data_IF_871118793997
#
_entry.id   IF_871118793997
#
_cell.length_a   1.000
_cell.length_b   1.000
_cell.length_c   1.000
_cell.angle_alpha   90.00
_cell.angle_beta   90.00
_cell.angle_gamma   90.00
#
_symmetry.space_group_name_H-M   'P 1'
#
loop_
_entity.id
_entity.type
_entity.pdbx_description
1 polymer ?
#
# COMPACT_ATOMS: atom_id res chain seq x y z
N UNK A 1 -18.81 -49.91 15.25
CA UNK A 1 -18.65 -48.98 13.60
C UNK A 1 -19.10 -47.80 14.04
N UNK A 2 -19.06 -46.51 14.47
CA UNK A 2 -19.41 -45.11 15.64
C UNK A 2 -18.10 -44.58 15.32
N UNK A 3 -16.95 -44.61 15.37
CA UNK A 3 -15.54 -44.15 16.01
C UNK A 3 -15.36 -43.62 14.50
N UNK A 4 -15.85 -43.76 13.25
CA UNK A 4 -15.43 -43.36 11.64
C UNK A 4 -15.97 -42.48 11.17
N UNK A 5 -17.47 -42.59 11.46
CA UNK A 5 -18.71 -41.85 11.53
C UNK A 5 -18.57 -40.40 11.86
N UNK A 6 -18.08 -39.83 13.29
CA UNK A 6 -17.90 -39.17 13.96
C UNK A 6 -16.91 -38.45 14.00
N UNK A 7 -15.80 -38.67 13.22
CA UNK A 7 -14.56 -38.21 12.88
C UNK A 7 -14.76 -37.40 11.62
N UNK A 8 -14.90 -38.21 10.57
CA UNK A 8 -15.55 -37.49 9.39
C UNK A 8 -16.64 -36.11 9.71
N UNK A 9 -17.67 -36.54 10.52
CA UNK A 9 -18.44 -35.38 10.39
C UNK A 9 -17.43 -34.23 11.00
N UNK A 10 -16.65 -34.33 12.02
CA UNK A 10 -15.91 -33.58 13.00
C UNK A 10 -14.73 -32.61 11.94
N UNK A 11 -13.91 -33.72 11.41
CA UNK A 11 -13.43 -32.79 9.95
C UNK A 11 -14.03 -31.71 8.75
N UNK A 12 -15.35 -32.44 8.56
CA UNK A 12 -16.28 -31.49 8.15
C UNK A 12 -16.37 -30.32 8.30
N UNK A 13 -16.73 -30.19 9.80
CA UNK A 13 -17.23 -29.02 10.58
C UNK A 13 -16.48 -28.10 10.50
N UNK A 14 -14.97 -28.80 11.02
CA UNK A 14 -14.17 -27.85 11.07
C UNK A 14 -13.52 -27.30 9.78
N UNK A 15 -13.19 -28.17 8.62
CA UNK A 15 -12.91 -27.35 7.05
C UNK A 15 -13.98 -26.43 7.06
N UNK A 16 -15.70 -26.73 7.29
CA UNK A 16 -16.64 -25.44 7.09
C UNK A 16 -16.01 -24.04 7.67
N UNK A 17 -15.72 -24.38 8.96
CA UNK A 17 -15.10 -23.18 9.86
C UNK A 17 -14.08 -22.36 9.37
N UNK A 18 -13.04 -23.06 8.90
CA UNK A 18 -11.91 -22.72 8.24
C UNK A 18 -12.30 -21.74 6.88
N UNK A 19 -12.99 -22.60 5.97
CA UNK A 19 -13.86 -22.03 4.99
C UNK A 19 -13.95 -20.07 5.54
N UNK A 20 -15.23 -20.52 6.45
CA UNK A 20 -15.90 -19.17 6.66
C UNK A 20 -15.14 -17.90 7.28
N UNK A 21 -13.67 -18.58 8.07
CA UNK A 21 -12.89 -17.80 9.01
C UNK A 21 -11.93 -17.40 7.42
N UNK A 22 -11.16 -17.78 6.23
CA UNK A 22 -10.63 -17.67 5.22
C UNK A 22 -11.57 -16.64 4.04
N UNK A 23 -13.00 -16.61 4.08
CA UNK A 23 -14.21 -15.94 3.22
C UNK A 23 -14.32 -14.60 4.16
N UNK A 24 -14.35 -14.07 5.52
CA UNK A 24 -14.13 -13.44 5.99
C UNK A 24 -12.95 -12.91 5.83
N UNK A 25 -11.55 -13.17 6.56
CA UNK A 25 -10.32 -11.79 6.43
C UNK A 25 -10.23 -12.15 5.03
N UNK A 26 -10.81 -12.70 3.68
CA UNK A 26 -10.01 -11.91 2.40
C UNK A 26 -11.54 -10.71 2.05
N UNK A 27 -12.69 -10.80 3.18
CA UNK A 27 -13.68 -9.94 3.01
C UNK A 27 -12.95 -8.54 3.74
N UNK A 28 -12.71 -8.65 4.62
CA UNK A 28 -12.15 -7.42 5.49
C UNK A 28 -10.77 -6.98 4.76
N UNK A 29 -10.01 -7.91 3.96
CA UNK A 29 -8.94 -7.27 2.88
C UNK A 29 -9.63 -6.26 2.57
N UNK A 30 -10.40 -7.35 1.16
CA UNK A 30 -11.21 -6.31 0.32
C UNK A 30 -11.51 -5.10 0.66
N UNK A 31 -12.17 -5.32 2.05
CA UNK A 31 -13.08 -3.95 2.24
C UNK A 31 -12.24 -2.39 2.63
N UNK A 32 -10.65 -3.14 2.81
CA UNK A 32 -9.91 -1.84 3.13
C UNK A 32 -9.29 -1.25 2.02
N UNK A 33 -9.37 -2.30 1.14
CA UNK A 33 -8.77 -2.19 0.02
C UNK A 33 -9.35 -1.25 -0.86
N UNK A 34 -10.64 -1.65 -1.02
CA UNK A 34 -11.45 -0.80 -1.75
C UNK A 34 -11.68 1.01 -0.83
N UNK A 35 -11.62 0.78 0.92
CA UNK A 35 -11.93 2.16 1.33
C UNK A 35 -10.14 3.70 0.89
N UNK A 36 -8.85 2.38 1.36
CA UNK A 36 -7.85 3.44 0.52
C UNK A 36 -7.67 3.65 -0.70
N UNK A 37 -8.73 3.22 -1.73
CA UNK A 37 -9.03 3.54 -3.38
C UNK A 37 -9.86 4.47 -3.67
N UNK A 38 -10.71 4.54 -2.35
CA UNK A 38 -11.70 5.56 -2.06
C UNK A 38 -11.17 6.88 -1.50
N UNK A 39 -10.46 7.00 -0.81
CA UNK A 39 -10.17 7.78 -0.12
C UNK A 39 -8.91 8.65 -0.99
N UNK A 40 -8.03 7.89 -1.68
CA UNK A 40 -7.49 8.59 -2.52
C UNK A 40 -8.33 9.19 -3.09
N UNK A 41 -9.19 8.93 -3.94
CA UNK A 41 -9.62 9.41 -5.07
C UNK A 41 -10.32 10.61 -4.95
N UNK A 42 -10.92 10.47 -3.46
CA UNK A 42 -11.27 11.72 -3.22
C UNK A 42 -10.99 13.20 -2.74
N UNK A 43 -9.51 11.90 -2.53
CA UNK A 43 -8.09 13.46 -1.99
C UNK A 43 -7.83 14.06 -3.29
N UNK A 44 -7.78 13.11 -4.36
CA UNK A 44 -7.41 13.68 -5.61
C UNK A 44 -8.57 14.78 -6.15
N UNK A 45 -9.54 14.51 -6.31
CA UNK A 45 -11.00 15.33 -6.41
C UNK A 45 -10.65 16.49 -6.02
N UNK A 46 -10.66 16.30 -4.61
CA UNK A 46 -10.38 17.82 -3.77
C UNK A 46 -9.64 18.54 -3.94
N UNK A 47 -8.07 17.67 -3.97
CA UNK A 47 -7.19 18.74 -4.69
C UNK A 47 -7.19 19.46 -6.16
N UNK A 48 -7.91 18.57 -7.03
CA UNK A 48 -7.97 19.21 -8.35
C UNK A 48 -9.36 20.44 -8.71
N UNK A 49 -10.24 20.30 -7.39
CA UNK A 49 -11.16 21.21 -7.55
C UNK A 49 -10.73 22.67 -6.63
N UNK A 50 -9.45 22.51 -6.14
CA UNK A 50 -9.07 23.98 -5.37
C UNK A 50 -8.27 24.64 -6.43
N UNK A 51 -8.36 26.17 -6.68
CA UNK A 51 -8.01 27.09 -7.29
C UNK A 51 -6.37 27.07 -7.74
N UNK A 52 -5.96 26.41 -7.22
CA UNK A 52 -4.37 26.17 -6.90
C UNK A 52 -3.68 26.06 -8.15
N UNK A 53 -2.13 26.82 -8.55
CA UNK A 53 -1.21 26.70 -9.66
C UNK A 53 -1.32 25.03 -9.50
N UNK A 54 -0.57 24.33 -10.30
CA UNK A 54 -0.39 22.78 -10.88
C UNK A 54 0.56 22.25 -10.13
N UNK A 55 1.67 23.29 -9.82
CA UNK A 55 2.82 22.49 -8.63
C UNK A 55 2.39 23.05 -7.33
N UNK A 56 1.48 23.65 -6.70
CA UNK A 56 1.51 23.57 -5.42
C UNK A 56 0.26 22.53 -5.11
N UNK A 57 -0.57 21.66 -6.49
CA UNK A 57 -1.49 20.84 -6.27
C UNK A 57 -0.45 19.42 -6.29
N UNK A 58 0.62 19.59 -6.92
CA UNK A 58 1.56 18.44 -6.87
C UNK A 58 2.13 18.68 -5.32
N UNK A 59 2.40 19.35 -4.84
CA UNK A 59 2.92 19.63 -3.52
C UNK A 59 1.83 18.98 -2.51
N UNK A 60 0.48 19.06 -2.35
CA UNK A 60 0.02 18.89 -1.69
C UNK A 60 -0.65 17.44 -2.04
N UNK A 61 -0.33 17.00 -3.10
CA UNK A 61 -0.43 15.41 -3.12
C UNK A 61 0.75 14.97 -2.88
N UNK A 62 1.95 15.33 -2.65
CA UNK A 62 3.33 14.64 -2.28
C UNK A 62 3.01 14.82 -0.56
N UNK A 63 3.22 15.71 -0.09
CA UNK A 63 3.31 16.20 1.52
C UNK A 63 2.31 16.23 2.27
N UNK A 64 0.90 16.12 1.44
CA UNK A 64 -0.61 15.93 2.31
C UNK A 64 -0.93 14.31 1.90
N UNK A 65 -1.31 14.30 0.60
CA UNK A 65 -2.01 13.16 0.45
C UNK A 65 -1.55 11.96 0.58
N UNK A 66 -0.01 11.81 -0.14
CA UNK A 66 0.44 10.69 0.06
C UNK A 66 0.72 9.74 1.57
N UNK A 67 1.64 11.03 2.32
CA UNK A 67 1.55 10.30 3.48
C UNK A 67 0.27 9.57 3.82
N UNK A 68 -0.99 10.07 4.23
CA UNK A 68 -2.01 9.39 4.61
C UNK A 68 -2.82 8.50 3.63
N UNK A 69 -2.03 8.14 2.78
CA UNK A 69 -2.22 6.76 1.88
C UNK A 69 -1.05 5.97 2.16
N UNK A 70 -0.33 6.10 2.16
CA UNK A 70 1.23 5.27 2.93
C UNK A 70 0.71 4.63 3.78
N UNK A 71 0.03 5.29 5.04
CA UNK A 71 0.01 4.88 6.10
C UNK A 71 -0.43 3.67 6.37
N UNK A 72 -1.76 3.31 5.76
CA UNK A 72 -2.89 1.73 5.64
C UNK A 72 -2.22 0.63 4.58
N UNK A 73 -1.17 1.50 3.72
CA UNK A 73 -0.55 0.52 2.86
C UNK A 73 0.07 -0.37 3.73
N UNK A 74 1.16 0.88 4.55
CA UNK A 74 2.64 -0.24 5.12
C UNK A 74 1.83 -1.26 6.41
N UNK A 75 0.74 -0.57 6.89
CA UNK A 75 -0.12 -1.67 7.94
C UNK A 75 -0.95 -2.70 7.10
N UNK A 76 -1.37 -2.84 6.08
CA UNK A 76 -2.12 -3.83 5.56
C UNK A 76 -1.20 -4.42 4.53
N UNK A 77 -1.92 -6.07 4.26
CA UNK A 77 -1.08 -6.26 2.98
C UNK A 77 -2.22 -6.15 1.67
N UNK A 78 -1.66 -5.47 1.60
CA UNK A 78 -2.04 -5.25 -0.07
C UNK A 78 -1.67 -5.91 -1.54
N UNK A 79 -2.03 -6.02 -2.23
CA UNK A 79 -1.47 -6.71 -3.29
C UNK A 79 -0.76 -5.49 -4.40
N UNK A 80 0.47 -5.38 -5.01
CA UNK A 80 0.50 -4.44 -5.74
C UNK A 80 -0.09 -4.20 -6.63
N UNK A 81 -0.74 -4.95 -7.37
CA UNK A 81 -1.21 -4.61 -8.57
C UNK A 81 -2.64 -3.65 -7.79
N UNK A 82 -3.13 -3.52 -6.78
CA UNK A 82 -3.76 -2.56 -6.25
C UNK A 82 -2.98 -1.09 -6.49
N UNK A 83 -1.84 -1.52 -5.67
CA UNK A 83 -0.64 -0.28 -5.66
C UNK A 83 -0.67 0.55 -7.11
N UNK A 84 -0.08 -0.14 -8.12
CA UNK A 84 -0.12 0.42 -9.68
C UNK A 84 -1.40 1.17 -9.80
N UNK A 85 -2.06 0.42 -9.74
CA UNK A 85 -3.87 1.28 -10.59
C UNK A 85 -3.82 2.45 -9.58
N UNK A 86 -3.46 2.21 -7.98
CA UNK A 86 -3.71 3.97 -7.60
C UNK A 86 -2.26 4.54 -8.10
N UNK A 87 -1.58 4.37 -8.58
CA UNK A 87 -0.38 4.97 -8.88
C UNK A 87 -0.47 5.98 -10.38
N UNK A 88 -1.50 4.66 -11.22
CA UNK A 88 -2.18 5.58 -12.78
C UNK A 88 -2.86 6.07 -12.39
N UNK A 89 -3.66 6.21 -11.60
CA UNK A 89 -4.85 7.65 -11.46
C UNK A 89 -4.00 8.49 -10.95
N UNK A 90 -2.97 8.80 -10.05
CA UNK A 90 -2.41 9.80 -9.03
C UNK A 90 -1.69 10.42 -10.71
N UNK A 91 -0.94 9.86 -11.05
CA UNK A 91 0.10 10.11 -12.55
C UNK A 91 -1.11 10.68 -13.34
N UNK A 92 -1.74 10.48 -13.87
CA UNK A 92 -3.02 11.04 -14.21
C UNK A 92 -3.46 12.25 -14.14
N UNK A 93 -4.10 12.79 -12.92
CA UNK A 93 -4.06 14.05 -12.43
C UNK A 93 -3.03 14.79 -12.31
N UNK A 94 -1.30 14.20 -11.82
CA UNK A 94 -0.04 14.94 -11.42
C UNK A 94 -0.11 15.75 -13.03
N UNK A 95 -0.07 14.70 -14.33
CA UNK A 95 0.25 14.99 -15.94
C UNK A 95 -0.98 16.07 -16.35
N UNK A 96 -2.15 15.78 -15.37
CA UNK A 96 -3.03 16.84 -15.87
C UNK A 96 -2.98 18.24 -15.13
N UNK A 97 -2.62 18.12 -14.19
CA UNK A 97 -1.92 19.65 -13.25
C UNK A 97 -0.73 20.12 -13.66
N UNK A 98 0.18 19.02 -14.59
CA UNK A 98 1.95 20.18 -15.06
C UNK A 98 1.32 20.31 -16.22
N UNK A 99 0.46 20.12 -17.13
CA UNK A 99 -0.20 20.84 -18.50
C UNK A 99 0.92 19.86 -19.41
N UNK A 100 1.75 18.14 -19.23
CA UNK A 100 2.43 17.80 -19.47
C UNK A 100 1.71 16.55 -20.50
N UNK A 101 2.04 15.78 -21.66
CA UNK A 101 1.67 15.14 -22.80
C UNK A 101 0.90 14.12 -21.62
N UNK A 102 0.00 13.45 -22.10
CA UNK A 102 -0.58 11.97 -21.79
C UNK A 102 0.69 10.91 -22.15
N UNK A 103 1.41 10.67 -23.10
CA UNK A 103 2.13 10.07 -23.45
C UNK A 103 3.66 9.63 -22.70
N UNK A 104 3.96 10.80 -21.80
CA UNK A 104 4.78 11.06 -20.73
C UNK A 104 5.36 9.87 -20.00
N UNK A 105 6.42 9.01 -20.18
CA UNK A 105 6.71 7.98 -19.36
C UNK A 105 6.64 8.40 -17.84
N UNK A 106 6.39 7.42 -16.86
CA UNK A 106 6.19 7.31 -15.74
C UNK A 106 8.02 7.78 -15.29
N UNK A 107 8.99 7.26 -15.84
CA UNK A 107 10.22 6.86 -15.85
C UNK A 107 10.59 8.38 -15.91
N UNK A 108 10.28 9.45 -16.99
CA UNK A 108 10.43 10.55 -17.35
C UNK A 108 10.21 12.08 -15.91
N UNK A 109 8.72 11.03 -15.24
CA UNK A 109 8.09 11.76 -14.05
C UNK A 109 8.88 11.62 -12.45
N UNK A 110 9.22 10.12 -12.33
CA UNK A 110 9.36 9.89 -11.27
C UNK A 110 11.10 9.79 -11.35
N UNK A 111 11.54 9.63 -12.33
CA UNK A 111 13.25 9.54 -12.26
C UNK A 111 13.80 10.78 -11.89
N UNK A 112 15.11 10.69 -11.98
CA UNK A 112 16.09 11.73 -11.90
C UNK A 112 16.63 11.88 -13.67
N UNK A 113 15.96 12.80 -13.83
CA UNK A 113 16.49 13.85 -15.22
C UNK A 113 16.24 14.78 -15.34
N UNK A 114 15.99 15.78 -17.04
CA UNK A 114 15.96 17.32 -16.68
C UNK A 114 14.48 17.95 -15.82
N UNK A 115 13.85 17.20 -15.47
CA UNK A 115 12.98 17.52 -15.23
C UNK A 115 12.76 17.10 -13.42
N UNK A 116 13.42 17.73 -12.33
CA UNK A 116 13.42 16.95 -10.98
C UNK A 116 12.45 18.19 -10.40
N UNK A 117 11.40 16.66 -10.37
CA UNK A 117 10.50 17.49 -9.94
C UNK A 117 10.08 16.52 -8.02
N UNK A 118 10.06 16.97 -7.49
CA UNK A 118 9.99 16.19 -5.95
C UNK A 118 8.21 15.43 -5.74
N UNK A 119 8.47 14.99 -6.76
CA UNK A 119 7.54 13.32 -6.99
C UNK A 119 7.71 12.70 -7.01
N UNK A 120 7.42 11.52 -6.30
CA UNK A 120 7.88 9.97 -5.73
C UNK A 120 6.64 9.13 -6.34
N UNK A 121 7.26 7.91 -6.87
CA UNK A 121 6.56 6.69 -7.07
C UNK A 121 5.89 6.35 -5.91
N UNK A 122 4.68 6.23 -5.88
CA UNK A 122 3.73 5.31 -4.69
C UNK A 122 4.12 3.72 -4.54
N UNK A 123 4.25 2.74 -5.98
CA UNK A 123 4.92 1.53 -5.82
C UNK A 123 6.21 1.49 -5.32
N UNK A 124 7.35 3.06 -5.95
CA UNK A 124 8.26 2.64 -5.32
C UNK A 124 8.37 2.57 -3.61
N UNK A 125 7.33 3.66 -3.33
CA UNK A 125 7.41 3.67 -1.68
C UNK A 125 7.24 3.41 -0.74
N UNK A 126 5.67 1.97 -1.43
CA UNK A 126 5.60 1.53 -1.12
C UNK A 126 6.31 -0.08 -0.68
N UNK A 127 7.22 -0.62 -1.99
CA UNK A 127 8.31 -1.43 -1.48
C UNK A 127 8.88 -0.93 -0.40
N UNK A 128 9.70 0.62 -0.61
CA UNK A 128 10.57 0.29 0.13
C UNK A 128 10.21 0.52 1.88
N UNK A 129 8.95 0.83 1.84
CA UNK A 129 8.32 1.49 2.94
C UNK A 129 8.01 -0.46 3.85
N UNK A 130 7.81 -1.31 2.70
CA UNK A 130 7.58 -2.44 3.43
C UNK A 130 8.83 -3.46 3.77
N UNK A 131 10.00 -3.16 2.88
CA UNK A 131 11.62 -3.38 3.21
C UNK A 131 11.91 -3.12 4.66
N UNK A 132 11.78 -1.53 4.52
CA UNK A 132 11.79 -0.96 5.41
C UNK A 132 11.81 -1.72 7.37
N UNK A 133 10.26 -1.51 6.70
CA UNK A 133 9.31 -2.54 8.06
C UNK A 133 10.04 -3.98 8.29
N UNK A 134 10.29 -4.61 7.49
CA UNK A 134 11.14 -6.00 7.53
C UNK A 134 12.44 -6.00 7.87
N UNK A 135 12.82 -5.07 7.35
CA UNK A 135 14.37 -4.88 8.08
C UNK A 135 14.12 -4.62 9.87
N UNK A 136 13.39 -3.51 10.56
CA UNK A 136 13.76 -3.28 11.25
C UNK A 136 12.62 -4.34 12.16
N UNK A 137 11.69 -5.02 11.66
CA UNK A 137 11.11 -6.76 12.69
C UNK A 137 12.10 -7.73 12.32
N UNK A 138 13.32 -7.71 11.65
CA UNK A 138 14.67 -8.43 11.45
C UNK A 138 15.42 -7.54 12.37
N UNK A 139 15.67 -6.92 12.86
CA UNK A 139 17.14 -6.05 13.49
C UNK A 139 16.39 -6.57 15.05
N UNK A 140 15.13 -6.30 15.28
CA UNK A 140 14.09 -6.76 16.16
C UNK A 140 14.24 -8.11 16.92
N UNK A 141 14.88 -9.23 15.79
CA UNK A 141 14.28 -10.30 16.12
C UNK A 141 15.64 -11.59 15.97
N UNK A 142 16.76 -11.50 15.95
CA UNK A 142 18.13 -11.67 16.08
C UNK A 142 18.91 -11.12 17.05
N UNK A 143 19.98 -11.72 17.67
CA UNK A 143 20.36 -13.22 18.00
C UNK A 143 21.15 -13.29 19.31
N UNK A 144 20.94 -14.17 20.04
CA UNK A 144 21.70 -14.04 21.59
C UNK A 144 23.36 -13.70 21.90
N UNK A 145 23.84 -13.39 20.54
CA UNK A 145 25.29 -12.96 20.59
C UNK A 145 25.02 -11.61 21.22
N UNK A 146 24.03 -10.86 21.55
CA UNK A 146 24.23 -9.38 21.71
C UNK A 146 23.88 -9.34 23.50
N UNK A 147 23.88 -10.34 23.75
CA UNK A 147 23.45 -10.35 25.79
C UNK A 147 25.16 -10.75 26.25
N UNK A 148 25.90 -11.59 25.21
CA UNK A 148 27.20 -12.13 25.51
C UNK A 148 28.18 -10.63 26.11
N UNK A 149 27.84 -9.62 25.46
CA UNK A 149 28.71 -8.35 25.70
C UNK A 149 28.25 -7.20 26.47
N UNK A 150 27.08 -7.70 27.20
CA UNK A 150 27.02 -7.02 28.31
C UNK A 150 27.15 -7.45 30.17
N UNK A 151 27.06 -8.46 29.87
CA UNK A 151 27.85 -9.30 31.08
C UNK A 151 29.11 -9.79 31.44
N UNK A 152 30.16 -8.72 30.94
CA UNK A 152 31.68 -8.65 30.84
C UNK A 152 32.34 -7.35 31.40
#
# INVERSE_FOLDING_TARGET
MTTLTTTAACTRRLLGKLQENINQANHEAAQVQVAIKQDLTNGLENINKTLLPGKLKLWCLQFGLLPRVMWPLTIYEVPITTVEKMERTMTSYMKKWLGVPRCLTNISLYGKGILELPTMSLTEEFKNSKVRLLMTLKDSKTSPSAMLHHLS
#
